data_IF_476701991145
#
_entry.id   IF_476701991145
#
_cell.length_a   1.000
_cell.length_b   1.000
_cell.length_c   1.000
_cell.angle_alpha   90.00
_cell.angle_beta   90.00
_cell.angle_gamma   90.00
#
_symmetry.space_group_name_H-M   'P 1'
#
loop_
_entity.id
_entity.type
_entity.pdbx_description
1 polymer ?
#
# COMPACT_ATOMS: atom_id res chain seq x y z
N UNK A 1 -12.10 -7.92 -12.38
CA UNK A 1 -12.75 -6.81 -13.51
C UNK A 1 -12.55 -6.13 -14.40
N UNK A 2 -13.06 -6.66 -15.54
CA UNK A 2 -12.47 -5.36 -16.78
C UNK A 2 -12.72 -4.77 -16.78
N UNK A 3 -11.77 -3.80 -16.60
CA UNK A 3 -12.19 -1.90 -16.98
C UNK A 3 -12.53 -2.24 -17.91
N UNK A 4 -13.98 -1.24 -18.10
CA UNK A 4 -14.68 -0.96 -19.22
C UNK A 4 -13.89 0.25 -19.87
N UNK A 5 -13.03 1.11 -19.99
CA UNK A 5 -12.41 1.87 -20.18
C UNK A 5 -10.87 1.37 -20.59
N UNK A 6 -9.92 2.16 -21.77
CA UNK A 6 -8.93 1.51 -22.45
C UNK A 6 -7.94 2.36 -21.09
N UNK A 7 -7.41 1.10 -19.91
CA UNK A 7 -6.51 2.20 -19.04
C UNK A 7 -5.08 1.98 -19.52
N UNK A 8 -4.74 2.93 -19.23
CA UNK A 8 -2.72 3.37 -19.36
C UNK A 8 -2.59 2.17 -18.40
N UNK A 9 -1.58 1.51 -19.12
CA UNK A 9 -0.55 0.38 -18.27
C UNK A 9 0.95 1.00 -18.83
N UNK A 10 1.67 1.63 -17.73
CA UNK A 10 2.75 1.29 -17.88
C UNK A 10 3.75 0.78 -16.70
N UNK A 11 4.87 -0.56 -17.57
CA UNK A 11 5.79 -1.36 -16.87
C UNK A 11 6.60 -0.94 -16.75
N UNK A 12 6.80 -1.13 -15.36
CA UNK A 12 8.25 -0.37 -14.64
C UNK A 12 8.54 -0.49 -13.70
N UNK A 13 9.95 -1.15 -13.34
CA UNK A 13 10.37 -1.18 -12.00
C UNK A 13 10.51 -0.50 -11.06
N UNK A 14 9.67 0.02 -10.03
CA UNK A 14 9.72 0.90 -8.78
C UNK A 14 11.22 0.78 -7.95
N UNK A 15 11.98 -0.35 -8.16
CA UNK A 15 13.36 -0.40 -7.60
C UNK A 15 13.98 1.08 -8.39
N UNK A 16 13.75 1.25 -9.47
CA UNK A 16 14.59 2.59 -10.34
C UNK A 16 13.62 3.40 -10.47
N UNK A 17 14.63 4.38 -9.72
CA UNK A 17 14.16 6.27 -9.46
C UNK A 17 13.37 7.04 -11.30
N UNK A 18 13.82 6.31 -12.23
CA UNK A 18 13.74 6.49 -13.39
C UNK A 18 12.10 6.10 -13.48
N UNK A 19 11.83 5.03 -12.95
CA UNK A 19 10.06 4.64 -13.15
C UNK A 19 9.24 6.06 -12.65
N UNK A 20 9.59 6.66 -11.52
CA UNK A 20 8.84 7.78 -10.84
C UNK A 20 8.26 8.77 -11.72
N UNK A 21 9.31 9.13 -13.10
CA UNK A 21 9.20 10.29 -13.59
C UNK A 21 8.55 9.47 -15.03
N UNK A 22 8.41 8.64 -15.41
CA UNK A 22 7.89 7.44 -16.81
C UNK A 22 6.35 7.63 -16.03
N UNK A 23 5.90 7.34 -15.17
CA UNK A 23 5.01 7.29 -14.43
C UNK A 23 4.03 8.56 -14.43
N UNK A 24 4.30 9.32 -14.23
CA UNK A 24 4.45 11.00 -13.99
C UNK A 24 3.60 11.21 -15.23
N UNK A 25 4.67 11.28 -16.41
CA UNK A 25 4.24 11.93 -17.79
C UNK A 25 3.72 11.23 -18.60
N UNK A 26 3.70 10.08 -18.74
CA UNK A 26 2.82 8.93 -19.17
C UNK A 26 1.36 9.02 -18.63
N UNK A 27 0.95 9.66 -17.25
CA UNK A 27 -0.58 9.72 -16.76
C UNK A 27 -0.23 10.93 -17.37
N UNK A 28 0.24 12.18 -16.93
CA UNK A 28 -0.25 13.66 -17.23
C UNK A 28 -0.44 13.59 -19.28
N UNK A 29 0.27 13.17 -19.96
CA UNK A 29 0.16 12.93 -21.54
C UNK A 29 -1.36 12.80 -21.59
N UNK A 30 -1.90 11.33 -21.20
CA UNK A 30 -2.81 10.69 -21.26
C UNK A 30 -4.11 11.31 -20.78
N UNK A 31 -4.23 11.69 -19.42
CA UNK A 31 -5.28 12.09 -18.74
C UNK A 31 -5.21 13.82 -18.41
N UNK A 32 -4.17 14.05 -18.78
CA UNK A 32 -3.83 15.69 -18.10
C UNK A 32 -3.87 16.07 -16.83
N UNK A 33 -4.48 14.92 -16.23
CA UNK A 33 -4.61 15.18 -14.73
C UNK A 33 -5.03 14.00 -13.92
N UNK A 34 -4.13 14.29 -12.56
CA UNK A 34 -4.68 13.05 -11.40
C UNK A 34 -5.79 13.26 -10.18
N UNK A 35 -6.47 12.69 -9.70
CA UNK A 35 -7.13 12.89 -8.88
C UNK A 35 -6.57 11.97 -7.60
N UNK A 36 -6.38 11.10 -7.87
CA UNK A 36 -6.25 9.95 -6.85
C UNK A 36 -4.63 9.17 -6.92
N UNK A 37 -3.77 9.07 -6.12
CA UNK A 37 -2.61 8.54 -5.96
C UNK A 37 -3.01 7.39 -5.18
N UNK A 38 -2.86 6.10 -5.58
CA UNK A 38 -2.92 4.74 -4.74
C UNK A 38 -1.21 3.95 -4.63
N UNK A 39 -0.71 4.05 -3.13
CA UNK A 39 0.26 3.47 -3.54
C UNK A 39 -0.02 2.07 -3.01
N UNK A 40 0.28 1.28 -3.65
CA UNK A 40 -0.33 0.05 -3.32
C UNK A 40 1.14 -1.07 -3.80
N UNK A 41 1.71 -0.76 -4.49
CA UNK A 41 2.82 -1.83 -4.76
C UNK A 41 4.06 -2.06 -3.62
N UNK A 42 4.30 -2.87 -3.52
CA UNK A 42 5.15 -3.71 -2.22
C UNK A 42 6.09 -4.75 -2.56
N UNK A 43 7.29 -5.12 -2.06
CA UNK A 43 7.58 -6.49 -2.05
C UNK A 43 7.90 -6.69 -0.09
N UNK A 44 7.86 -7.93 0.06
CA UNK A 44 8.10 -8.96 1.42
C UNK A 44 9.16 -9.29 1.34
N UNK A 45 10.02 -9.38 1.86
CA UNK A 45 11.04 -10.32 2.14
C UNK A 45 11.60 -10.67 3.83
N UNK A 46 10.83 -12.24 3.80
CA UNK A 46 10.86 -12.78 5.30
C UNK A 46 12.73 -13.12 5.87
N UNK A 47 12.77 -11.98 6.67
CA UNK A 47 14.21 -13.03 6.86
C UNK A 47 14.09 -12.73 8.64
N UNK A 48 14.39 -13.26 9.53
CA UNK A 48 14.82 -13.52 10.78
C UNK A 48 15.88 -12.17 11.02
N UNK A 49 15.59 -11.10 11.80
CA UNK A 49 16.35 -10.26 12.17
C UNK A 49 18.00 -10.52 12.27
N UNK A 50 18.34 -11.37 12.85
CA UNK A 50 19.52 -11.49 13.31
C UNK A 50 20.58 -12.22 11.67
N UNK A 51 19.97 -12.78 10.87
CA UNK A 51 20.18 -12.80 9.49
C UNK A 51 19.61 -11.90 8.60
N UNK A 52 19.16 -10.88 8.24
CA UNK A 52 18.97 -10.09 7.64
C UNK A 52 19.59 -9.33 6.88
N UNK A 53 19.82 -9.44 5.19
CA UNK A 53 20.86 -8.98 4.93
C UNK A 53 20.70 -7.15 4.53
N UNK A 54 21.70 -7.02 4.47
CA UNK A 54 21.16 -5.02 4.04
C UNK A 54 20.68 -4.85 2.65
N UNK A 55 20.70 -5.98 1.58
CA UNK A 55 20.03 -6.28 0.11
C UNK A 55 18.92 -6.10 0.62
N UNK A 56 18.47 -6.81 1.57
CA UNK A 56 16.54 -7.06 1.71
C UNK A 56 15.99 -6.39 2.13
N UNK A 57 16.90 -5.61 3.22
CA UNK A 57 16.04 -4.48 4.19
C UNK A 57 16.03 -3.33 2.64
N UNK A 58 17.12 -2.75 2.17
CA UNK A 58 17.02 -1.91 1.24
C UNK A 58 16.51 -2.03 0.08
N UNK A 59 16.12 -2.79 -0.49
CA UNK A 59 15.36 -3.65 -1.54
C UNK A 59 13.67 -3.26 -0.80
N UNK A 60 12.99 -3.62 0.33
CA UNK A 60 12.05 -3.52 1.21
C UNK A 60 11.82 -1.97 1.55
N UNK A 61 12.58 -1.27 1.90
CA UNK A 61 12.78 -0.23 2.22
C UNK A 61 12.56 0.98 1.35
N UNK A 62 13.06 0.71 0.47
CA UNK A 62 13.07 1.22 -1.32
C UNK A 62 11.48 1.49 -1.70
N UNK A 63 11.17 -0.07 -2.08
CA UNK A 63 9.55 -0.08 -2.78
C UNK A 63 8.73 0.41 -1.94
N UNK A 64 9.09 -0.41 -0.51
CA UNK A 64 7.59 0.37 -0.05
C UNK A 64 7.47 1.50 0.73
N UNK A 65 8.44 2.20 0.79
CA UNK A 65 8.46 3.49 1.66
C UNK A 65 9.08 3.91 0.62
N UNK A 66 10.51 4.50 0.34
CA UNK A 66 10.80 5.46 -0.51
C UNK A 66 10.25 6.07 -1.69
N UNK A 67 10.21 4.84 -2.49
CA UNK A 67 8.75 5.01 -3.91
C UNK A 67 7.90 5.53 -3.79
N UNK A 68 6.63 5.24 -2.45
CA UNK A 68 5.73 5.84 -2.17
C UNK A 68 5.89 6.92 -1.94
N UNK A 69 6.73 7.52 -1.15
CA UNK A 69 7.22 9.31 -0.85
C UNK A 69 7.27 10.07 -2.00
N UNK A 70 8.52 9.50 -3.09
CA UNK A 70 8.65 9.89 -4.27
C UNK A 70 7.77 9.89 -4.81
N UNK A 71 6.81 9.27 -5.18
CA UNK A 71 5.58 9.30 -6.11
C UNK A 71 4.38 10.30 -5.52
N UNK A 72 4.18 10.52 -4.08
CA UNK A 72 3.54 11.39 -3.58
C UNK A 72 4.09 13.02 -3.67
N UNK A 73 5.61 13.17 -3.61
CA UNK A 73 6.25 14.31 -3.62
C UNK A 73 6.56 14.95 -5.60
N UNK A 74 6.37 13.86 -6.42
CA UNK A 74 6.46 13.96 -7.71
C UNK A 74 5.34 14.66 -7.95
N UNK A 75 4.01 13.78 -7.73
CA UNK A 75 2.59 13.92 -8.34
C UNK A 75 1.70 15.40 -7.37
N UNK A 76 2.80 16.03 -6.31
CA UNK A 76 2.28 16.78 -5.40
C UNK A 76 1.75 17.87 -6.13
N UNK A 77 2.22 18.84 -7.28
CA UNK A 77 1.68 19.54 -7.76
C UNK A 77 0.10 19.40 -8.21
N UNK A 78 0.14 18.53 -9.02
CA UNK A 78 -0.88 17.61 -9.33
C UNK A 78 -1.87 17.61 -8.99
N UNK A 79 -1.85 16.80 -7.67
CA UNK A 79 -2.43 16.92 -6.70
C UNK A 79 -3.41 18.00 -5.97
N UNK A 80 -2.17 19.02 -5.78
CA UNK A 80 -3.05 20.40 -5.07
C UNK A 80 -3.96 21.18 -6.60
N UNK A 81 -3.63 21.04 -7.34
CA UNK A 81 -4.04 21.53 -9.09
C UNK A 81 -6.22 21.07 -8.59
N UNK A 82 -6.44 19.73 -8.19
CA UNK A 82 -7.39 18.67 -8.23
C UNK A 82 -7.88 18.73 -7.12
N UNK A 83 -7.46 19.18 -5.77
CA UNK A 83 -7.71 19.00 -4.63
C UNK A 83 -7.69 17.65 -4.35
N UNK A 84 -6.74 16.82 -5.07
CA UNK A 84 -7.06 14.98 -5.01
C UNK A 84 -6.61 14.47 -3.64
N UNK A 85 -6.62 13.24 -3.62
CA UNK A 85 -6.28 12.27 -1.90
C UNK A 85 -5.51 11.11 -2.70
N UNK A 86 -4.49 10.68 -1.65
CA UNK A 86 -3.67 10.00 -1.89
C UNK A 86 -4.19 8.69 -0.73
N UNK A 87 -4.01 7.54 -1.34
CA UNK A 87 -4.47 6.55 -0.26
C UNK A 87 -3.24 5.46 -0.30
N UNK A 88 -2.52 5.03 0.47
CA UNK A 88 -1.55 4.51 1.04
C UNK A 88 -2.28 3.00 1.70
N UNK A 89 -1.54 1.46 0.86
CA UNK A 89 -1.86 0.37 0.75
C UNK A 89 -0.82 0.33 1.91
N UNK A 90 -0.77 -0.16 3.24
CA UNK A 90 0.01 -0.57 4.76
C UNK A 90 0.22 -1.77 4.87
N UNK A 91 -0.28 -1.99 6.19
CA UNK A 91 -0.59 -3.62 7.01
C UNK A 91 -0.64 -3.27 8.23
N UNK A 92 -1.21 -4.64 8.75
CA UNK A 92 -1.59 -4.42 10.09
C UNK A 92 0.18 -4.84 10.67
N UNK A 93 0.63 -5.82 9.78
CA UNK A 93 2.15 -5.91 10.28
C UNK A 93 2.43 -4.35 11.06
N UNK A 94 2.58 -3.49 10.37
CA UNK A 94 3.03 -1.96 10.49
C UNK A 94 2.59 -1.56 12.38
N UNK A 95 2.15 -2.42 13.27
CA UNK A 95 1.43 -2.37 14.31
C UNK A 95 1.72 -3.32 15.53
N UNK A 96 3.03 -4.02 14.45
CA UNK A 96 3.41 -5.18 15.81
C UNK A 96 3.55 -6.65 14.49
N UNK A 97 4.40 -6.71 13.72
CA UNK A 97 5.12 -7.84 12.93
C UNK A 97 5.63 -9.19 14.31
N UNK A 98 4.67 -10.24 13.41
CA UNK A 98 5.50 -11.94 13.68
C UNK A 98 6.61 -12.16 13.10
N UNK A 99 7.09 -12.74 13.66
CA UNK A 99 8.41 -13.84 13.32
C UNK A 99 9.39 -12.61 12.44
N UNK A 100 8.87 -12.88 11.13
CA UNK A 100 10.24 -12.59 10.22
C UNK A 100 10.30 -10.99 9.30
N UNK A 101 9.20 -10.43 9.67
CA UNK A 101 8.38 -9.57 9.31
C UNK A 101 9.19 -7.93 9.41
N UNK A 102 9.89 -8.18 9.97
CA UNK A 102 11.16 -6.77 10.35
C UNK A 102 11.03 -6.30 9.44
N UNK A 103 12.11 -5.71 8.69
CA UNK A 103 11.97 -4.90 6.95
C UNK A 103 10.43 -4.16 6.71
N UNK A 104 9.91 -4.84 6.49
CA UNK A 104 8.38 -4.78 5.80
C UNK A 104 7.71 -4.27 6.99
N UNK A 105 7.53 -4.67 7.98
CA UNK A 105 6.86 -4.21 9.34
C UNK A 105 7.43 -2.48 9.62
N UNK A 106 8.63 -2.43 9.27
CA UNK A 106 9.31 -1.09 9.65
C UNK A 106 8.94 -0.18 8.01
N UNK A 107 9.08 -0.58 7.33
CA UNK A 107 8.18 0.12 6.06
C UNK A 107 6.88 0.33 6.02
N UNK A 108 6.37 -0.62 6.45
CA UNK A 108 4.02 -0.34 6.47
C UNK A 108 4.29 0.85 8.02
N UNK A 109 5.12 0.57 8.57
CA UNK A 109 5.34 2.00 9.54
C UNK A 109 5.68 2.76 9.48
N UNK A 110 6.27 3.18 8.44
CA UNK A 110 7.18 4.68 8.14
C UNK A 110 5.68 5.39 7.05
N UNK A 111 5.02 4.00 6.53
CA UNK A 111 4.06 4.41 5.58
C UNK A 111 2.94 4.93 6.29
N UNK A 112 2.81 4.62 7.49
CA UNK A 112 1.49 4.65 8.31
C UNK A 112 1.66 6.31 8.93
N UNK A 113 3.08 7.03 9.24
CA UNK A 113 3.72 7.97 9.34
C UNK A 113 3.80 9.56 8.30
N UNK A 114 4.21 8.43 7.43
CA UNK A 114 3.97 9.41 5.82
C UNK A 114 2.73 9.84 5.73
N UNK A 115 1.67 8.88 5.91
CA UNK A 115 0.26 9.53 5.72
C UNK A 115 -0.41 9.99 6.61
N UNK A 116 0.00 9.88 7.77
CA UNK A 116 0.04 11.15 8.73
C UNK A 116 0.19 12.82 8.51
N UNK A 117 1.91 12.87 8.23
CA UNK A 117 2.37 13.93 7.90
C UNK A 117 1.83 14.63 6.56
N UNK A 118 1.66 13.59 5.56
CA UNK A 118 0.98 14.19 4.38
C UNK A 118 -0.02 15.11 4.63
N UNK A 119 -1.18 14.03 5.40
CA UNK A 119 -2.27 14.89 5.99
C UNK A 119 -2.58 16.10 6.60
N UNK A 120 -1.28 16.02 7.23
CA UNK A 120 -1.23 17.66 7.85
C UNK A 120 -0.83 18.66 7.46
N UNK A 121 0.36 17.84 6.49
CA UNK A 121 1.30 19.34 5.34
C UNK A 121 0.40 20.07 4.36
N UNK A 122 -0.60 19.03 3.56
CA UNK A 122 -1.51 19.11 2.72
C UNK A 122 -2.75 19.39 2.46
N UNK A 123 -3.41 19.56 3.69
CA UNK A 123 -4.64 19.97 4.28
C UNK A 123 -5.15 21.35 3.80
N UNK A 124 -4.27 22.12 3.85
CA UNK A 124 -4.67 23.45 3.76
C UNK A 124 -4.54 23.79 1.59
N UNK A 125 -4.41 22.58 1.08
CA UNK A 125 -4.33 22.53 -0.50
C UNK A 125 -5.49 21.70 -0.69
N UNK A 126 -6.29 21.11 0.18
CA UNK A 126 -7.40 20.06 -0.19
C UNK A 126 -7.19 19.10 -0.51
N UNK A 127 -5.85 18.76 -0.11
CA UNK A 127 -5.29 17.27 -0.57
C UNK A 127 -5.34 16.89 0.58
N UNK A 128 -6.43 15.23 0.70
CA UNK A 128 -6.49 14.04 1.81
C UNK A 128 -5.44 13.42 1.81
N UNK A 129 -4.71 12.62 2.78
CA UNK A 129 -4.18 11.54 2.94
C UNK A 129 -4.36 10.32 3.45
N UNK A 130 -4.94 9.06 3.37
CA UNK A 130 -5.30 8.51 4.12
C UNK A 130 -4.12 6.73 4.08
N UNK A 131 -4.62 5.53 4.58
CA UNK A 131 -3.75 4.49 4.51
C UNK A 131 -5.13 3.58 4.67
N UNK A 132 -5.13 2.15 4.06
CA UNK A 132 -5.56 0.97 4.52
C UNK A 132 -4.43 -0.05 4.90
N UNK A 133 -5.02 -0.73 5.57
CA UNK A 133 -3.76 -1.49 6.50
C UNK A 133 -4.89 -3.22 6.82
N UNK A 134 -4.32 -3.76 5.66
CA UNK A 134 -5.15 -4.84 5.20
C UNK A 134 -3.92 -6.24 6.61
N UNK A 135 -5.48 -6.70 6.64
CA UNK A 135 -4.87 -7.88 7.70
C UNK A 135 -4.49 -9.18 6.76
N UNK A 136 -5.07 -10.70 6.89
CA UNK A 136 -4.27 -11.68 6.04
C UNK A 136 -5.45 -11.77 4.75
N UNK A 137 -4.92 -11.36 3.47
CA UNK A 137 -5.85 -11.37 2.70
C UNK A 137 -4.91 -12.44 1.31
N UNK A 138 -5.58 -12.92 0.54
CA UNK A 138 -5.39 -14.60 -0.35
C UNK A 138 -4.48 -13.52 -1.18
N UNK A 139 -3.61 -13.44 -1.62
CA UNK A 139 -2.72 -13.06 -2.75
C UNK A 139 -1.73 -14.06 -3.16
N UNK A 140 -1.01 -13.47 -4.34
CA UNK A 140 0.25 -14.36 -4.93
C UNK A 140 1.60 -13.71 -3.94
N UNK A 141 1.52 -12.85 -2.95
CA UNK A 141 2.52 -12.22 -2.30
C UNK A 141 2.62 -14.13 -1.23
N UNK A 142 1.48 -15.04 -0.50
CA UNK A 142 1.70 -15.69 0.26
C UNK A 142 2.58 -17.15 -0.42
N UNK A 143 2.67 -17.16 -1.80
CA UNK A 143 3.07 -18.33 -2.48
C UNK A 143 4.53 -19.33 -2.00
N UNK A 144 5.39 -18.28 -1.76
CA UNK A 144 6.69 -18.70 -0.83
C UNK A 144 6.31 -19.40 0.52
N UNK A 145 5.24 -18.99 1.18
CA UNK A 145 5.17 -19.20 2.36
C UNK A 145 4.06 -20.77 2.14
N UNK A 146 3.15 -20.48 0.96
CA UNK A 146 2.61 -21.83 0.74
C UNK A 146 3.77 -23.21 0.20
N UNK A 147 4.22 -22.59 -0.74
CA UNK A 147 5.43 -23.57 -0.79
C UNK A 147 6.74 -24.09 0.48
N UNK A 148 6.79 -23.28 1.73
CA UNK A 148 7.68 -23.35 2.70
C UNK A 148 6.84 -24.37 3.93
N UNK A 149 5.68 -23.81 4.31
CA UNK A 149 4.85 -24.61 5.19
C UNK A 149 3.82 -25.50 4.41
N UNK A 150 2.93 -25.54 3.45
CA UNK A 150 1.81 -25.83 2.84
C UNK A 150 0.91 -25.35 2.73
N UNK A 151 0.00 -25.26 1.82
CA UNK A 151 -0.86 -24.32 1.52
C UNK A 151 -2.24 -24.55 2.47
N UNK A 152 -2.45 -25.81 2.43
CA UNK A 152 -3.82 -26.08 3.77
C UNK A 152 -3.56 -25.73 4.64
N UNK A 153 -2.17 -26.26 5.62
CA UNK A 153 -1.66 -26.02 6.64
C UNK A 153 -1.36 -24.50 6.83
N UNK A 154 -1.13 -23.18 6.05
CA UNK A 154 -1.61 -21.97 6.17
C UNK A 154 -2.78 -21.17 6.22
N UNK A 155 -3.77 -21.69 5.18
CA UNK A 155 -4.82 -21.50 5.24
C UNK A 155 -5.79 -21.65 6.47
N UNK A 156 -5.53 -23.00 6.73
CA UNK A 156 -6.24 -23.33 8.13
C UNK A 156 -5.79 -22.77 9.54
N UNK A 157 -4.90 -22.18 9.83
CA UNK A 157 -3.79 -21.89 10.99
C UNK A 157 -3.56 -20.45 10.73
N UNK A 158 -3.42 -19.49 9.89
CA UNK A 158 -3.42 -18.35 10.03
C UNK A 158 -5.28 -17.76 10.06
N UNK A 159 -6.01 -18.25 9.37
CA UNK A 159 -7.16 -18.25 9.36
C UNK A 159 -7.99 -17.96 11.35
N UNK A 160 -7.69 -18.67 11.67
CA UNK A 160 -8.14 -19.08 13.19
C UNK A 160 -7.74 -18.14 14.27
N UNK A 161 -6.70 -16.95 13.16
CA UNK A 161 -6.21 -15.26 14.15
C UNK A 161 -7.43 -14.12 13.43
N UNK A 162 -8.06 -14.63 12.83
CA UNK A 162 -9.36 -14.03 12.38
C UNK A 162 -10.67 -14.40 12.76
N UNK A 163 -11.20 -13.38 13.66
CA UNK A 163 -12.44 -13.64 14.00
C UNK A 163 -13.72 -13.55 13.21
N UNK A 164 -13.59 -13.09 11.91
CA UNK A 164 -14.75 -13.41 10.74
C UNK A 164 -14.85 -14.78 10.13
N UNK A 165 -13.20 -15.49 10.57
CA UNK A 165 -13.13 -17.03 10.55
C UNK A 165 -12.87 -17.09 9.15
N UNK A 166 -12.52 -16.20 8.15
CA UNK A 166 -12.25 -16.07 6.86
C UNK A 166 -10.75 -15.43 6.32
N UNK A 167 -10.17 -15.65 5.40
CA UNK A 167 -9.06 -14.80 4.57
C UNK A 167 -10.05 -13.44 3.55
N UNK A 168 -9.44 -12.52 4.05
CA UNK A 168 -9.87 -11.68 3.41
C UNK A 168 -9.84 -11.77 1.91
N UNK A 169 -9.98 -10.70 1.06
CA UNK A 169 -10.37 -10.90 -1.04
C UNK A 169 -9.24 -9.43 -1.24
N UNK A 170 -8.57 -9.75 -2.13
CA UNK A 170 -8.19 -7.78 -2.93
C UNK A 170 -9.33 -7.38 -3.10
N UNK A 171 -10.65 -7.91 -3.55
CA UNK A 171 -12.28 -7.34 -3.63
C UNK A 171 -12.38 -5.99 -2.67
N UNK A 172 -11.94 -6.65 -1.52
CA UNK A 172 -12.69 -6.46 0.00
C UNK A 172 -11.45 -5.21 0.39
N UNK A 173 -10.71 -5.20 0.28
CA UNK A 173 -10.10 -4.30 0.60
C UNK A 173 -10.05 -3.09 -0.52
N UNK A 174 -10.21 -3.39 -1.79
CA UNK A 174 -9.82 -2.46 -2.92
C UNK A 174 -11.54 -1.57 -2.95
N UNK A 175 -12.54 -2.24 -1.81
CA UNK A 175 -13.72 -1.26 -1.99
C UNK A 175 -13.59 0.05 -0.45
N UNK A 176 -12.49 -0.50 0.33
CA UNK A 176 -12.08 0.61 1.06
C UNK A 176 -11.29 1.69 0.80
N UNK A 177 -10.27 1.04 0.13
CA UNK A 177 -9.31 2.07 -1.07
C UNK A 177 -10.23 2.86 -1.97
N UNK A 178 -11.42 2.71 -2.63
CA UNK A 178 -12.71 3.08 -3.38
C UNK A 178 -13.11 4.27 -2.28
N UNK A 179 -13.46 3.81 -1.47
CA UNK A 179 -14.32 4.50 -0.02
C UNK A 179 -13.78 5.82 -0.10
N UNK A 180 -12.42 5.42 0.23
CA UNK A 180 -11.34 6.47 0.93
C UNK A 180 -10.57 7.50 -0.46
N UNK A 181 -10.71 6.96 -1.43
CA UNK A 181 -10.22 8.00 -2.75
C UNK A 181 -11.57 8.52 -3.54
N UNK A 182 -12.69 8.35 -3.10
CA UNK A 182 -14.16 9.12 -3.32
C UNK A 182 -14.29 10.58 -1.98
N UNK A 183 -15.39 11.06 -3.19
CA UNK A 183 -15.91 12.14 -2.07
C UNK A 183 -16.55 11.84 -0.82
N UNK A 184 -17.25 10.65 -0.95
CA UNK A 184 -17.81 10.09 0.72
C UNK A 184 -16.95 9.68 1.62
N UNK A 185 -15.50 10.04 1.82
CA UNK A 185 -14.89 10.42 2.68
C UNK A 185 -14.07 11.84 2.74
N UNK A 186 -14.95 12.65 2.06
CA UNK A 186 -14.41 14.15 2.22
C UNK A 186 -14.09 14.59 3.26
N UNK A 187 -14.36 14.14 4.63
CA UNK A 187 -14.16 14.46 5.80
C UNK A 187 -13.10 13.31 6.83
N UNK A 188 -12.49 12.79 5.80
CA UNK A 188 -11.80 11.56 5.89
C UNK A 188 -10.02 12.01 6.01
N UNK A 189 -8.95 12.47 6.95
CA UNK A 189 -7.78 12.37 6.44
C UNK A 189 -7.07 12.40 7.38
N UNK A 190 -5.88 11.47 7.66
CA UNK A 190 -4.43 11.19 8.39
C UNK A 190 -5.16 9.69 8.91
N UNK A 191 -6.37 9.06 8.75
CA UNK A 191 -6.42 7.81 8.82
C UNK A 191 -5.55 6.64 8.69
N UNK A 192 -5.53 5.68 9.93
CA UNK A 192 -5.23 3.94 8.88
C UNK A 192 -6.25 3.65 9.56
N UNK A 193 -6.96 2.56 7.88
CA UNK A 193 -8.43 2.52 8.15
C UNK A 193 -7.99 0.86 8.63
N UNK A 194 -7.70 -0.01 9.05
CA UNK A 194 -7.56 -1.43 9.85
C UNK A 194 -8.93 -2.50 8.71
N UNK A 195 -8.38 -3.28 7.45
CA UNK A 195 -9.48 -3.82 6.85
C UNK A 195 -8.86 -5.71 6.84
N UNK A 196 -9.19 -6.00 8.27
CA UNK A 196 -8.34 -7.45 9.13
C UNK A 196 -9.52 -8.44 9.48
N UNK A 197 -10.52 -8.03 9.24
CA UNK A 197 -11.54 -9.03 9.94
C UNK A 197 -11.79 -9.46 11.21
N UNK A 198 -10.82 -8.21 12.06
CA UNK A 198 -10.72 -8.38 13.27
C UNK A 198 -9.64 -8.76 14.38
N UNK A 199 -8.97 -9.11 13.45
CA UNK A 199 -7.57 -9.35 13.56
C UNK A 199 -6.57 -8.15 14.63
N UNK A 200 -6.39 -8.69 15.81
CA UNK A 200 -5.49 -7.20 16.70
C UNK A 200 -4.36 -7.80 16.54
#
# INVERSE_FOLDING_TARGET
AELENDPLVISCDLSEDSSIGAIREGTLEKYGRIDVLVNNAAVERNEPAHRATASAIDETLLVNLRQAFMLCSVFAKDLFATQGNIVNVTSTAAAGAGGTQGAYAASKGGLNTLTKNLSNEWANKGVRANAVAPGLVLTEMWEPTFELLGEENVLENFVKRVPLGKWGTPEEIANVICFLASDLASYITGQVVRVDGGML
#
